data_IF_986301964865
#
_entry.id   IF_986301964865
#
_cell.length_a   1.000
_cell.length_b   1.000
_cell.length_c   1.000
_cell.angle_alpha   90.00
_cell.angle_beta   90.00
_cell.angle_gamma   90.00
#
_symmetry.space_group_name_H-M   'P 1'
#
loop_
_entity.id
_entity.type
_entity.pdbx_description
1 polymer ?
#
# COMPACT_ATOMS: atom_id res chain seq x y z
N UNK A 1 -5.41 1.78 -6.01
CA UNK A 1 -5.36 1.93 -4.86
C UNK A 1 -4.42 2.62 -4.38
N UNK A 2 -4.50 2.99 -2.58
CA UNK A 2 -3.79 3.63 -2.02
C UNK A 2 -3.19 2.96 -1.00
N UNK A 3 -1.80 3.90 -0.20
CA UNK A 3 -1.68 4.01 1.28
C UNK A 3 -2.16 5.26 2.26
N UNK A 4 -1.62 5.32 3.26
CA UNK A 4 -2.18 6.97 4.26
C UNK A 4 -0.87 7.44 4.32
N UNK A 5 -0.86 8.92 4.29
CA UNK A 5 0.49 9.66 5.26
C UNK A 5 -0.15 10.22 6.59
N UNK A 6 0.57 9.64 7.48
CA UNK A 6 -0.03 10.46 9.02
C UNK A 6 1.11 11.38 9.03
N UNK A 7 0.63 12.52 9.54
CA UNK A 7 1.26 13.65 10.73
C UNK A 7 1.14 13.14 12.28
N UNK A 8 2.40 13.32 12.83
CA UNK A 8 1.96 12.88 14.23
C UNK A 8 2.98 13.71 15.30
N UNK A 9 1.88 13.81 15.77
CA UNK A 9 1.01 12.56 16.98
C UNK A 9 -0.43 13.29 16.49
N UNK A 10 -1.03 11.92 16.61
CA UNK A 10 -2.46 11.42 15.70
C UNK A 10 -3.35 12.69 16.92
N UNK A 11 -4.00 13.45 16.82
CA UNK A 11 -5.25 13.84 17.29
C UNK A 11 -6.56 13.74 16.59
N UNK A 12 -6.99 12.74 17.70
CA UNK A 12 -9.10 12.43 17.03
C UNK A 12 -9.40 13.77 16.77
N UNK A 13 -10.04 13.90 15.63
CA UNK A 13 -10.99 14.86 14.62
C UNK A 13 -10.30 16.18 13.99
N UNK A 14 -8.58 16.22 14.37
CA UNK A 14 -7.84 16.93 13.92
C UNK A 14 -7.04 16.42 12.94
N UNK A 15 -6.69 15.53 13.40
CA UNK A 15 -5.11 14.70 12.59
C UNK A 15 -6.12 14.20 11.45
N UNK A 16 -5.57 14.24 9.99
CA UNK A 16 -5.92 13.23 8.82
C UNK A 16 -5.08 13.37 7.73
N UNK A 17 -5.02 11.88 7.93
CA UNK A 17 -3.66 11.52 6.61
C UNK A 17 -4.39 12.25 5.25
N UNK A 18 -2.95 12.26 4.31
CA UNK A 18 -3.20 12.36 3.43
C UNK A 18 -2.81 10.96 2.70
N UNK A 19 -4.12 10.45 1.87
CA UNK A 19 -3.97 9.02 0.46
C UNK A 19 -2.23 9.56 -0.25
N UNK A 20 -1.83 8.57 -0.53
CA UNK A 20 -0.54 7.93 -1.16
C UNK A 20 -0.91 7.06 -2.00
N UNK A 21 -0.59 7.09 -3.32
CA UNK A 21 -0.46 6.16 -4.36
C UNK A 21 0.84 4.72 -3.71
N UNK A 22 0.41 4.02 -4.28
CA UNK A 22 1.77 2.64 -3.76
C UNK A 22 2.58 3.42 -4.18
N UNK A 23 3.29 3.19 -5.38
CA UNK A 23 4.30 3.70 -6.17
C UNK A 23 5.02 4.98 -5.29
N UNK A 24 4.31 6.36 -4.98
CA UNK A 24 4.58 7.09 -4.81
C UNK A 24 5.34 6.89 -3.38
N UNK A 25 4.44 6.30 -2.55
CA UNK A 25 4.92 5.62 -0.97
C UNK A 25 6.27 5.47 -1.23
N UNK A 26 6.86 4.61 -2.25
CA UNK A 26 8.33 4.35 -2.49
C UNK A 26 9.36 4.89 -2.77
N UNK A 27 8.82 5.68 -3.63
CA UNK A 27 9.05 6.97 -3.91
C UNK A 27 9.85 8.23 -2.92
N UNK A 28 8.83 8.29 -2.05
CA UNK A 28 8.83 9.19 -0.92
C UNK A 28 9.96 8.19 -0.02
N UNK A 29 10.08 7.15 0.75
CA UNK A 29 10.75 6.26 1.11
C UNK A 29 12.51 6.53 0.96
N UNK A 30 12.13 6.48 -0.39
CA UNK A 30 13.79 6.68 -1.25
C UNK A 30 14.26 8.18 -0.76
N UNK A 31 13.24 9.38 -1.20
CA UNK A 31 13.37 10.78 -1.29
C UNK A 31 13.76 10.51 -0.01
N UNK A 32 12.93 10.75 1.42
CA UNK A 32 13.92 10.95 2.51
C UNK A 32 14.72 9.85 2.74
N UNK A 33 15.24 8.81 2.36
CA UNK A 33 16.53 8.10 2.64
C UNK A 33 15.98 7.05 4.17
N UNK A 34 14.88 6.56 4.04
CA UNK A 34 14.56 6.00 5.23
C UNK A 34 14.38 4.77 5.02
N UNK A 35 14.35 3.53 5.52
CA UNK A 35 14.11 2.14 5.44
C UNK A 35 12.80 2.02 5.29
N UNK A 36 12.05 1.27 4.41
CA UNK A 36 10.36 0.58 4.69
C UNK A 36 10.68 -0.94 5.51
N UNK A 37 9.93 -0.87 6.04
CA UNK A 37 9.73 -1.59 7.15
C UNK A 37 8.79 -2.53 6.72
N UNK A 38 8.59 -3.88 7.06
CA UNK A 38 7.48 -4.39 6.69
C UNK A 38 6.44 -5.24 7.83
N UNK A 39 5.42 -4.74 8.20
CA UNK A 39 4.64 -5.75 9.76
C UNK A 39 4.50 -7.34 9.11
N UNK A 40 4.91 -7.82 9.73
CA UNK A 40 4.56 -9.68 9.79
C UNK A 40 3.10 -9.59 9.67
N UNK A 41 2.60 -9.14 11.23
CA UNK A 41 0.88 -8.87 11.29
C UNK A 41 -0.18 -8.83 10.53
N UNK A 42 0.22 -7.44 10.05
CA UNK A 42 -0.43 -6.70 9.02
C UNK A 42 -0.16 -7.36 7.69
N UNK A 43 1.25 -8.21 7.20
CA UNK A 43 1.31 -8.09 5.78
C UNK A 43 1.63 -7.18 5.02
N UNK A 44 2.55 -5.83 5.36
CA UNK A 44 1.92 -4.42 5.18
C UNK A 44 3.49 -3.78 5.25
N UNK A 45 3.96 -3.26 4.02
CA UNK A 45 4.85 -2.03 4.35
C UNK A 45 4.69 -0.90 5.00
N UNK A 46 5.33 -0.58 6.25
CA UNK A 46 5.61 1.15 6.24
C UNK A 46 6.82 1.47 6.37
N UNK A 47 6.99 3.20 6.59
CA UNK A 47 8.26 4.09 7.16
C UNK A 47 7.47 4.79 7.64
N UNK A 48 8.60 5.21 8.44
CA UNK A 48 8.51 6.61 9.17
C UNK A 48 9.66 8.08 8.59
N UNK A 49 9.24 8.90 8.68
CA UNK A 49 10.20 10.27 8.19
C UNK A 49 9.99 11.62 9.22
N UNK A 50 10.88 12.24 8.83
CA UNK A 50 10.47 13.42 9.23
C UNK A 50 10.21 14.88 8.38
N UNK A 51 10.01 15.63 8.38
CA UNK A 51 9.92 16.46 7.49
C UNK A 51 9.14 18.10 8.38
N UNK A 52 9.93 19.33 8.27
CA UNK A 52 10.17 20.50 9.02
C UNK A 52 9.28 20.08 10.42
N UNK A 53 10.06 19.28 11.14
CA UNK A 53 9.88 19.29 12.90
C UNK A 53 8.71 18.23 12.49
N UNK A 54 8.03 17.71 11.88
CA UNK A 54 6.77 16.97 11.91
C UNK A 54 7.12 15.74 11.96
N UNK A 55 7.05 14.46 12.52
CA UNK A 55 7.08 13.25 12.56
C UNK A 55 6.06 12.45 11.79
N UNK A 56 5.98 12.13 10.28
CA UNK A 56 4.97 10.92 9.93
C UNK A 56 5.28 10.05 9.49
N UNK A 57 4.20 9.19 9.34
CA UNK A 57 4.47 7.57 9.87
C UNK A 57 3.25 6.97 8.29
N UNK A 58 3.67 6.59 7.50
CA UNK A 58 3.69 5.82 6.20
C UNK A 58 3.01 4.27 5.74
N UNK A 59 1.78 4.09 5.65
CA UNK A 59 1.65 2.67 5.22
C UNK A 59 1.27 2.25 4.11
N UNK A 60 1.38 1.18 3.29
CA UNK A 60 0.77 1.07 1.79
C UNK A 60 1.11 -0.10 1.07
N UNK A 61 0.73 -0.72 0.20
CA UNK A 61 0.82 -1.64 -0.14
C UNK A 61 1.94 -1.87 -1.34
N UNK A 62 2.89 -2.84 -1.30
CA UNK A 62 4.04 -3.38 -2.31
C UNK A 62 3.63 -5.00 -3.07
N UNK A 63 4.49 -4.94 -3.37
CA UNK A 63 4.64 -6.64 -4.19
C UNK A 63 4.65 -7.78 -3.49
N UNK A 64 4.87 -7.92 -2.52
CA UNK A 64 4.69 -8.52 -1.58
C UNK A 64 3.69 -8.78 -0.80
N UNK A 65 2.80 -7.76 -0.02
CA UNK A 65 1.92 -7.58 0.82
C UNK A 65 0.39 -7.96 -0.50
N UNK A 66 0.42 -7.45 -1.84
CA UNK A 66 -0.16 -7.85 -2.66
C UNK A 66 -0.60 -9.24 -2.96
N UNK A 67 0.53 -9.98 -3.19
CA UNK A 67 0.86 -11.37 -3.08
C UNK A 67 0.24 -12.11 -2.01
N UNK A 68 0.28 -11.47 -1.21
CA UNK A 68 -0.54 -12.32 0.29
C UNK A 68 -1.67 -11.78 0.05
N UNK A 69 -2.62 -10.83 -0.26
CA UNK A 69 -4.03 -10.42 -0.33
C UNK A 69 -4.15 -11.15 -1.55
N UNK A 70 -3.73 -11.78 -2.54
CA UNK A 70 -4.05 -12.59 -3.76
C UNK A 70 -3.95 -14.18 -3.34
N UNK A 71 -3.02 -14.26 -2.88
CA UNK A 71 -2.91 -16.55 -2.15
C UNK A 71 -4.31 -16.08 -1.39
N UNK A 72 -4.86 -15.21 -0.25
CA UNK A 72 -5.84 -15.57 0.00
C UNK A 72 -7.02 -15.78 -0.55
N UNK A 73 -7.12 -15.05 -1.71
CA UNK A 73 -8.42 -15.21 -3.07
C UNK A 73 -8.67 -16.96 -3.34
N UNK A 74 -7.57 -17.35 -3.62
CA UNK A 74 -6.78 -18.45 -4.08
C UNK A 74 -7.30 -19.75 -2.43
N UNK A 75 -6.79 -19.13 -1.26
CA UNK A 75 -7.03 -20.20 -0.23
C UNK A 75 -8.45 -20.31 -0.02
N UNK A 76 -9.06 -19.01 0.09
CA UNK A 76 -10.69 -19.34 0.46
C UNK A 76 -11.58 -19.67 -1.01
N UNK A 77 -11.13 -19.70 -1.98
CA UNK A 77 -11.93 -19.76 -3.54
C UNK A 77 -12.65 -18.80 -3.95
N UNK A 78 -12.11 -17.73 -3.61
CA UNK A 78 -12.96 -16.00 -3.56
C UNK A 78 -13.11 -16.37 -5.11
N UNK A 79 -14.28 -15.62 -5.40
CA UNK A 79 -14.60 -15.17 -6.83
C UNK A 79 -13.54 -14.29 -7.21
N UNK A 80 -12.68 -13.13 -6.82
CA UNK A 80 -11.95 -12.13 -7.57
C UNK A 80 -11.79 -11.23 -6.21
N UNK A 81 -10.90 -10.62 -6.99
CA UNK A 81 -11.14 -8.92 -6.13
C UNK A 81 -11.55 -7.90 -6.44
N UNK A 82 -11.70 -7.03 -5.89
CA UNK A 82 -12.25 -5.21 -6.38
C UNK A 82 -11.34 -4.26 -6.20
N UNK A 83 -10.99 -3.44 -6.76
CA UNK A 83 -9.94 -2.29 -6.57
C UNK A 83 -10.03 -1.26 -6.15
N UNK A 84 -10.20 -0.63 -5.18
CA UNK A 84 -10.25 1.06 -5.45
C UNK A 84 -9.16 1.74 -5.06
N UNK A 85 -8.92 2.95 -5.65
CA UNK A 85 -9.45 3.36 -7.03
C UNK A 85 -8.73 3.18 -8.37
N UNK A 86 -9.14 2.83 -9.35
CA UNK A 86 -8.21 3.43 -10.47
C UNK A 86 -7.76 4.95 -10.60
N UNK A 87 -6.59 4.85 -11.37
CA UNK A 87 -5.88 5.75 -11.64
C UNK A 87 -4.86 6.17 -10.81
N UNK A 88 -4.15 5.58 -9.68
CA UNK A 88 -3.45 5.70 -8.51
C UNK A 88 -2.41 4.19 -9.35
N UNK A 89 -1.06 4.55 -9.82
CA UNK A 89 0.21 3.76 -9.46
C UNK A 89 0.14 2.55 -8.94
N UNK A 90 0.22 1.43 -9.39
CA UNK A 90 0.48 0.22 -8.78
C UNK A 90 0.88 -1.10 -9.83
N UNK A 91 2.16 -0.49 -10.63
CA UNK A 91 2.28 -1.39 -11.83
C UNK A 91 2.46 -2.93 -11.44
N UNK A 92 2.93 -3.08 -9.86
CA UNK A 92 3.28 -4.63 -9.72
C UNK A 92 1.84 -5.66 -9.21
N UNK A 93 0.78 -4.96 -9.17
CA UNK A 93 -0.38 -5.17 -8.79
C UNK A 93 -1.25 -6.00 -10.08
N UNK A 94 -1.23 -5.16 -11.19
CA UNK A 94 -1.37 -5.55 -12.73
C UNK A 94 -0.51 -6.44 -12.81
N UNK A 95 0.94 -6.57 -13.04
CA UNK A 95 1.36 -7.84 -12.72
C UNK A 95 1.25 -8.83 -12.88
N UNK A 96 1.15 -8.95 -11.25
CA UNK A 96 0.74 -10.03 -10.45
C UNK A 96 -0.72 -10.96 -10.76
N UNK A 97 -1.52 -9.56 -11.43
CA UNK A 97 -2.97 -10.63 -11.66
C UNK A 97 -2.70 -10.72 -12.67
N UNK A 98 -1.67 -10.50 -13.66
CA UNK A 98 -1.66 -11.34 -15.26
C UNK A 98 -1.49 -12.62 -15.08
N UNK A 99 -0.13 -12.49 -13.99
CA UNK A 99 1.20 -14.11 -14.23
C UNK A 99 0.00 -14.69 -13.82
N UNK A 100 -0.72 -14.67 -12.34
CA UNK A 100 -1.67 -15.35 -11.06
C UNK A 100 -3.03 -16.18 -12.05
N UNK A 101 -3.32 -15.59 -12.73
CA UNK A 101 -5.10 -15.36 -12.96
C UNK A 101 -5.32 -14.84 -14.73
N UNK A 102 -6.24 -15.78 -14.52
CA UNK A 102 -7.21 -15.81 -16.18
C UNK A 102 -8.00 -14.78 -15.95
N UNK A 103 -8.16 -13.67 -17.05
CA UNK A 103 -8.94 -12.88 -16.81
C UNK A 103 -10.09 -12.61 -16.94
N UNK A 104 -11.35 -12.73 -16.82
CA UNK A 104 -12.71 -13.11 -17.15
C UNK A 104 -13.03 -11.41 -17.79
N UNK A 105 -13.25 -11.26 -19.24
CA UNK A 105 -14.19 -10.72 -19.64
C UNK A 105 -15.24 -11.27 -19.77
N UNK A 106 -16.36 -10.44 -19.55
CA UNK A 106 -18.03 -10.49 -19.74
C UNK A 106 -18.82 -10.07 -20.55
#
# INVERSE_FOLDING_TARGET
MYGYDWPLPYVKGRTRAASIANNDAQNLAIAERVPVEWDLRAASPHFTYETVGTKHEVWFDDALSAAVKLSIVDAYGLRGVSLWVLGNEFPQLWYLLKDGYKLEKK
#
